data_IF_433432166358
#
_entry.id   IF_433432166358
#
_cell.length_a   1.000
_cell.length_b   1.000
_cell.length_c   1.000
_cell.angle_alpha   90.00
_cell.angle_beta   90.00
_cell.angle_gamma   90.00
#
_symmetry.space_group_name_H-M   'P 1'
#
loop_
_entity.id
_entity.type
_entity.pdbx_description
1 polymer ?
#
# COMPACT_ATOMS: atom_id res chain seq x y z
N UNK A 1 17.67 10.31 -14.63
CA UNK A 1 17.19 9.27 -13.77
C UNK A 1 17.16 10.43 -11.84
N UNK A 2 16.92 9.81 -11.01
CA UNK A 2 16.52 10.37 -9.76
C UNK A 2 17.08 8.71 -8.97
N UNK A 3 18.26 8.73 -7.75
CA UNK A 3 18.35 7.80 -7.39
C UNK A 3 17.45 8.26 -5.67
N UNK A 4 16.90 6.57 -5.47
CA UNK A 4 16.31 6.39 -4.43
C UNK A 4 16.44 6.27 -3.07
N UNK A 5 18.04 6.62 -2.73
CA UNK A 5 18.65 6.94 -1.52
C UNK A 5 18.93 7.93 -1.10
N UNK A 6 18.59 9.05 -1.77
CA UNK A 6 18.31 10.20 -1.38
C UNK A 6 17.32 10.45 -0.45
N UNK A 7 16.16 9.28 -0.42
CA UNK A 7 14.94 9.20 0.85
C UNK A 7 13.75 9.79 0.36
N UNK A 8 13.72 11.37 -0.07
CA UNK A 8 13.02 12.43 -0.80
C UNK A 8 13.14 12.89 -1.61
N UNK A 9 12.16 13.93 -1.96
CA UNK A 9 12.18 14.85 -3.42
C UNK A 9 11.19 16.17 -2.77
N UNK A 10 12.47 16.80 -2.06
CA UNK A 10 12.03 18.55 -1.72
C UNK A 10 11.11 19.08 -2.35
N UNK A 11 10.67 19.85 -1.71
CA UNK A 11 9.66 20.74 -2.20
C UNK A 11 10.32 21.38 -3.26
N UNK A 12 9.01 21.47 -4.04
CA UNK A 12 9.16 22.94 -5.73
C UNK A 12 10.46 21.99 -6.04
N UNK A 13 11.58 20.98 -6.14
CA UNK A 13 13.02 20.65 -6.39
C UNK A 13 13.04 20.72 -7.79
N UNK A 14 12.37 20.33 -8.51
CA UNK A 14 11.27 20.26 -10.29
C UNK A 14 10.76 21.41 -10.62
N UNK A 15 10.36 22.51 -9.92
CA UNK A 15 9.09 22.75 -10.12
C UNK A 15 9.95 23.81 -11.34
N UNK A 16 8.69 24.22 -12.40
CA UNK A 16 8.89 24.73 -13.79
C UNK A 16 9.83 23.86 -14.89
N UNK A 17 10.47 22.60 -14.38
CA UNK A 17 11.55 22.35 -15.26
C UNK A 17 10.41 22.06 -16.71
N UNK A 18 10.45 22.54 -17.48
CA UNK A 18 10.03 22.93 -18.79
C UNK A 18 10.33 21.79 -19.71
N UNK A 19 11.83 21.32 -19.48
CA UNK A 19 12.54 20.58 -20.74
C UNK A 19 12.48 18.99 -20.39
N UNK A 20 11.81 18.71 -19.27
CA UNK A 20 11.39 17.70 -18.22
C UNK A 20 10.85 16.89 -18.92
N UNK A 21 10.84 15.83 -19.79
CA UNK A 21 10.11 15.03 -20.67
C UNK A 21 9.62 13.69 -19.74
N UNK A 22 10.27 12.90 -19.37
CA UNK A 22 10.47 11.89 -18.44
C UNK A 22 11.44 11.89 -16.94
N UNK A 23 10.73 11.17 -16.09
CA UNK A 23 11.64 10.65 -14.77
C UNK A 23 11.60 9.32 -14.57
N UNK A 24 12.84 8.41 -14.36
CA UNK A 24 12.75 7.56 -13.83
C UNK A 24 12.86 7.75 -12.01
N UNK A 25 12.68 6.74 -11.27
CA UNK A 25 13.25 6.65 -9.58
C UNK A 25 13.55 5.71 -9.40
N UNK A 26 14.80 5.59 -8.78
CA UNK A 26 15.02 3.81 -8.34
C UNK A 26 14.33 3.82 -7.29
N UNK A 27 14.63 2.81 -6.80
CA UNK A 27 14.07 1.74 -5.13
C UNK A 27 14.69 2.86 -3.99
N UNK A 28 14.23 3.03 -2.85
CA UNK A 28 14.22 3.76 -1.65
C UNK A 28 13.46 5.54 -1.42
N UNK A 29 12.94 6.14 -2.52
CA UNK A 29 12.48 7.40 -1.95
C UNK A 29 10.83 7.39 -1.60
N UNK A 30 10.94 7.53 -0.06
CA UNK A 30 9.95 7.49 0.29
C UNK A 30 8.87 9.20 0.37
N UNK A 31 9.54 9.87 -0.11
CA UNK A 31 8.39 10.87 0.11
C UNK A 31 8.50 11.81 -1.09
N UNK A 32 8.10 12.59 -1.70
CA UNK A 32 7.73 13.85 -2.67
C UNK A 32 6.83 14.77 -2.18
N UNK A 33 7.35 15.84 -1.82
CA UNK A 33 7.30 16.62 -0.82
C UNK A 33 6.33 17.98 -2.32
N UNK A 34 5.83 18.69 -1.14
CA UNK A 34 4.61 19.47 -2.50
C UNK A 34 5.28 20.86 -3.50
N UNK A 35 4.31 20.17 -4.74
CA UNK A 35 5.24 21.25 -5.70
C UNK A 35 6.22 20.68 -6.38
N UNK A 36 7.01 19.23 -6.09
CA UNK A 36 7.95 18.88 -6.62
C UNK A 36 8.57 18.86 -8.23
N UNK A 37 6.99 18.58 -8.49
CA UNK A 37 7.21 18.71 -10.43
C UNK A 37 6.27 19.71 -10.68
N UNK A 38 5.92 20.72 -10.15
CA UNK A 38 4.58 21.62 -10.47
C UNK A 38 5.32 22.57 -11.75
N UNK A 39 4.05 22.33 -12.42
CA UNK A 39 4.23 23.21 -14.02
C UNK A 39 5.53 22.58 -14.57
N UNK A 40 5.92 21.65 -14.65
CA UNK A 40 6.68 20.52 -15.49
C UNK A 40 5.98 20.27 -16.95
N UNK A 41 5.69 20.89 -17.98
CA UNK A 41 4.68 21.68 -18.43
C UNK A 41 4.90 19.57 -19.49
N UNK A 42 6.45 19.80 -20.02
CA UNK A 42 6.69 18.50 -21.05
C UNK A 42 6.56 16.80 -20.32
N UNK A 43 6.19 17.25 -18.56
CA UNK A 43 6.15 15.67 -18.00
C UNK A 43 5.10 15.08 -18.36
N UNK A 44 5.50 13.85 -19.12
CA UNK A 44 4.13 13.41 -19.60
C UNK A 44 4.55 11.93 -18.99
N UNK A 45 5.42 11.72 -18.32
CA UNK A 45 5.81 10.08 -17.66
C UNK A 45 6.71 9.90 -16.73
N UNK A 46 6.11 9.13 -15.33
CA UNK A 46 6.95 8.96 -14.44
C UNK A 46 6.76 7.70 -13.75
N UNK A 47 7.74 7.12 -13.58
CA UNK A 47 7.24 5.65 -12.88
C UNK A 47 7.66 5.75 -10.90
N UNK A 48 6.63 5.89 -10.28
CA UNK A 48 6.93 6.13 -8.89
C UNK A 48 7.47 4.55 -8.34
N UNK A 49 8.21 4.22 -7.56
CA UNK A 49 9.31 3.17 -6.85
C UNK A 49 7.92 2.49 -6.05
N UNK A 50 8.36 1.18 -5.67
CA UNK A 50 8.03 0.70 -4.54
C UNK A 50 8.38 1.31 -2.98
N UNK A 51 7.70 1.45 -2.20
CA UNK A 51 8.37 1.94 -1.18
C UNK A 51 7.98 3.53 -0.72
N UNK A 52 7.65 4.17 -1.72
CA UNK A 52 7.09 5.66 -1.57
C UNK A 52 5.80 5.97 -1.10
N UNK A 53 5.97 6.58 -0.07
CA UNK A 53 4.97 6.56 1.22
C UNK A 53 4.05 7.75 0.89
N UNK A 54 4.40 9.21 0.45
CA UNK A 54 3.26 10.44 0.78
C UNK A 54 3.78 10.95 -0.71
N UNK A 55 2.63 11.68 -1.15
CA UNK A 55 2.94 12.62 -2.65
C UNK A 55 2.13 13.98 -1.78
N UNK A 56 2.77 14.91 -1.83
CA UNK A 56 2.67 16.08 -1.45
C UNK A 56 1.50 16.92 -2.17
N UNK A 57 1.19 18.31 -1.77
CA UNK A 57 0.53 19.35 -2.28
C UNK A 57 1.00 19.80 -3.91
N UNK A 58 -0.16 19.55 -4.60
CA UNK A 58 0.19 19.99 -6.22
C UNK A 58 1.77 19.00 -6.93
N UNK A 59 2.14 18.04 -6.38
CA UNK A 59 3.25 17.50 -7.07
C UNK A 59 3.43 17.51 -8.59
N UNK A 60 2.33 17.28 -9.28
CA UNK A 60 2.09 16.90 -10.42
C UNK A 60 1.14 17.77 -11.45
N UNK A 61 0.76 19.18 -10.95
CA UNK A 61 0.40 20.04 -10.93
C UNK A 61 0.46 20.96 -12.29
N UNK A 62 -0.79 20.99 -13.36
CA UNK A 62 -0.14 21.41 -14.53
C UNK A 62 1.43 21.12 -15.39
N UNK A 63 1.32 19.20 -14.93
CA UNK A 63 1.88 18.57 -15.95
C UNK A 63 1.71 17.80 -16.87
N UNK A 64 2.29 16.93 -18.50
CA UNK A 64 1.44 16.63 -19.02
C UNK A 64 1.44 15.25 -18.93
N UNK A 65 1.08 14.91 -17.53
CA UNK A 65 1.03 13.24 -17.55
C UNK A 65 -0.27 13.67 -17.37
N UNK A 66 -1.35 12.19 -18.14
CA UNK A 66 -2.98 11.93 -18.28
C UNK A 66 -3.14 11.13 -17.18
N UNK A 67 -1.91 9.82 -17.01
CA UNK A 67 -2.42 8.42 -16.37
C UNK A 67 -1.33 8.60 -15.32
N UNK A 68 -1.83 7.89 -14.16
CA UNK A 68 -0.49 7.92 -12.98
C UNK A 68 -0.74 6.52 -12.24
N UNK A 69 0.11 5.75 -11.97
CA UNK A 69 -0.18 4.52 -11.36
C UNK A 69 0.67 4.41 -9.70
N UNK A 70 -0.24 4.31 -8.85
CA UNK A 70 0.22 4.54 -7.36
C UNK A 70 0.68 3.37 -6.82
N UNK A 71 2.12 3.36 -6.30
CA UNK A 71 2.01 1.64 -5.61
C UNK A 71 1.69 1.59 -4.42
N UNK A 72 1.46 0.03 -3.97
CA UNK A 72 1.02 -0.49 -3.02
C UNK A 72 1.79 -0.11 -1.55
N UNK A 73 2.57 0.92 -1.57
CA UNK A 73 2.82 1.31 -0.58
C UNK A 73 2.71 2.93 -0.28
N UNK A 74 2.25 3.66 -1.06
CA UNK A 74 0.97 5.11 -0.56
C UNK A 74 0.32 5.21 0.18
N UNK A 75 0.37 5.73 1.76
CA UNK A 75 -0.71 6.09 2.58
C UNK A 75 -1.39 7.36 2.44
N UNK A 76 -0.62 8.22 1.65
CA UNK A 76 -1.14 9.55 1.42
C UNK A 76 -0.38 10.15 0.31
N UNK A 77 -1.60 10.70 -0.75
CA UNK A 77 -1.51 11.77 -1.87
C UNK A 77 -2.58 13.19 -1.35
N UNK A 78 -1.64 13.89 -1.33
CA UNK A 78 -2.43 15.28 -1.00
C UNK A 78 -2.99 15.96 -2.30
N UNK A 79 -3.09 17.47 -2.24
CA UNK A 79 -3.91 17.71 -3.62
C UNK A 79 -3.44 17.17 -4.86
N UNK A 80 -3.94 16.57 -5.81
CA UNK A 80 -3.91 16.41 -6.84
C UNK A 80 -4.62 16.94 -8.35
N UNK A 81 -4.10 17.00 -9.50
CA UNK A 81 -4.49 17.15 -10.45
C UNK A 81 -5.70 16.54 -10.49
N UNK A 82 -6.79 17.11 -11.20
CA UNK A 82 -7.57 16.06 -11.59
C UNK A 82 -7.86 15.36 -12.74
N UNK A 83 -7.23 16.22 -13.62
CA UNK A 83 -6.89 15.63 -14.77
C UNK A 83 -6.51 14.56 -15.08
N UNK A 84 -5.54 13.71 -13.99
CA UNK A 84 -4.66 13.01 -13.65
C UNK A 84 -5.74 11.68 -13.12
N UNK A 85 -5.91 10.32 -14.51
CA UNK A 85 -6.53 9.38 -14.20
C UNK A 85 -5.55 8.13 -13.01
N UNK A 86 -6.06 8.21 -12.18
CA UNK A 86 -5.27 7.70 -10.83
C UNK A 86 -5.63 6.09 -11.06
N UNK A 87 -4.48 5.06 -11.19
CA UNK A 87 -4.52 3.78 -11.11
C UNK A 87 -3.81 3.67 -9.82
N UNK A 88 -4.84 3.38 -8.49
CA UNK A 88 -4.52 3.61 -7.05
C UNK A 88 -5.03 2.00 -6.68
N UNK A 89 -4.11 1.66 -4.81
CA UNK A 89 -5.03 0.72 -4.42
C UNK A 89 -6.13 1.04 -3.80
N UNK A 90 -7.06 0.05 -3.78
CA UNK A 90 -8.79 0.66 -3.16
C UNK A 90 -8.54 0.98 -1.55
N UNK A 91 -7.56 0.51 -1.47
CA UNK A 91 -7.49 1.25 0.40
C UNK A 91 -7.21 2.83 0.67
N UNK A 92 -7.16 3.42 -0.44
CA UNK A 92 -6.85 4.56 -0.52
C UNK A 92 -7.83 5.51 -1.11
N UNK A 93 -8.61 5.94 -0.19
CA UNK A 93 -9.98 6.21 -0.48
C UNK A 93 -9.36 7.84 -0.54
N UNK A 94 -10.66 8.39 -1.35
CA UNK A 94 -10.91 9.93 -1.32
C UNK A 94 -11.19 11.04 -0.41
N UNK A 95 -11.06 11.83 -0.44
CA UNK A 95 -11.78 12.90 0.48
C UNK A 95 -11.32 14.24 -0.22
N UNK A 96 -12.74 14.84 0.36
CA UNK A 96 -12.86 16.04 -0.09
C UNK A 96 -12.63 17.36 1.12
N UNK A 97 -11.54 18.53 0.73
CA UNK A 97 -11.85 19.56 1.90
C UNK A 97 -12.73 20.18 1.80
N UNK A 98 -13.03 21.26 2.48
CA UNK A 98 -13.99 22.56 3.10
C UNK A 98 -13.75 23.25 1.31
N UNK A 99 -12.48 23.62 0.95
CA UNK A 99 -12.26 23.95 -0.43
C UNK A 99 -12.08 24.22 -1.55
N UNK A 100 -12.90 22.47 -1.12
CA UNK A 100 -13.36 21.62 -2.62
C UNK A 100 -11.73 20.75 -3.22
N UNK A 101 -10.83 20.76 -2.47
CA UNK A 101 -9.70 19.82 -3.08
C UNK A 101 -9.75 18.66 -2.22
N UNK A 102 -9.11 18.00 -3.54
CA UNK A 102 -9.10 16.26 -3.55
C UNK A 102 -7.83 15.63 -2.65
N UNK A 103 -8.18 15.11 -1.65
CA UNK A 103 -6.73 14.12 -1.06
C UNK A 103 -7.30 12.82 -1.20
N UNK A 104 -6.11 11.97 -1.06
CA UNK A 104 -6.70 10.61 -0.85
C UNK A 104 -5.62 9.84 0.52
N UNK A 105 -6.28 9.25 1.30
CA UNK A 105 -5.44 8.89 2.78
C UNK A 105 -6.11 7.20 2.83
N UNK A 106 -4.82 6.12 3.00
CA UNK A 106 -5.01 4.59 3.15
C UNK A 106 -5.83 4.95 4.56
N UNK A 107 -7.17 4.39 4.36
CA UNK A 107 -8.24 3.79 5.05
C UNK A 107 -7.95 1.98 5.19
N UNK A 108 -7.99 1.43 6.56
CA UNK A 108 -8.07 0.19 7.36
C UNK A 108 -9.55 -0.21 7.20
N UNK A 109 -9.96 -0.62 7.42
CA UNK A 109 -11.92 -1.30 7.36
C UNK A 109 -11.33 -2.61 8.14
N UNK A 110 -12.06 -2.65 9.34
CA UNK A 110 -12.07 -3.75 10.19
C UNK A 110 -13.80 -4.80 10.10
N UNK A 111 -13.87 -5.93 9.83
CA UNK A 111 -15.06 -6.45 9.17
C UNK A 111 -14.73 -7.30 10.75
N UNK A 112 -16.05 -7.55 11.09
CA UNK A 112 -16.36 -8.70 12.38
C UNK A 112 -17.89 -9.18 11.65
N UNK A 113 -17.78 -10.55 12.27
CA UNK A 113 -19.58 -11.22 12.04
C UNK A 113 -20.24 -10.83 12.28
N UNK A 114 -21.56 -10.45 11.54
CA UNK A 114 -22.72 -9.90 12.35
C UNK A 114 -22.78 -7.96 12.70
N UNK A 115 -21.61 -7.59 12.19
CA UNK A 115 -21.58 -5.98 12.47
C UNK A 115 -21.06 -4.87 11.35
N UNK A 116 -21.66 -4.09 11.39
CA UNK A 116 -21.24 -3.00 10.54
C UNK A 116 -19.35 -2.95 10.34
N UNK A 117 -18.91 -2.72 9.17
CA UNK A 117 -17.36 -2.53 9.17
C UNK A 117 -17.00 -0.89 9.79
N UNK A 118 -15.99 -0.88 10.50
CA UNK A 118 -15.40 -0.01 10.72
C UNK A 118 -14.14 0.52 10.11
N UNK A 119 -14.07 1.49 9.91
CA UNK A 119 -12.62 1.93 9.24
C UNK A 119 -11.92 2.85 9.68
N UNK A 120 -10.65 2.99 9.85
CA UNK A 120 -9.62 3.97 10.23
C UNK A 120 -8.52 4.05 9.67
N UNK A 121 -7.59 5.59 9.94
CA UNK A 121 -6.65 5.88 9.33
C UNK A 121 -5.32 4.83 9.51
N UNK A 122 -5.00 3.80 8.58
CA UNK A 122 -4.50 2.89 8.27
C UNK A 122 -2.48 3.34 9.26
N UNK A 123 -2.28 4.35 9.37
CA UNK A 123 -1.50 4.83 10.32
C UNK A 123 -1.89 4.96 11.72
N UNK A 124 -3.48 4.88 12.50
CA UNK A 124 -3.21 4.58 13.64
C UNK A 124 -3.01 2.88 14.04
N UNK A 125 -2.97 1.94 12.93
CA UNK A 125 -2.46 0.81 13.52
C UNK A 125 -1.10 0.43 14.02
N UNK A 126 -1.10 0.00 15.27
CA UNK A 126 0.23 0.10 15.95
C UNK A 126 0.84 -1.84 15.65
N UNK A 127 -0.11 -2.75 15.74
CA UNK A 127 0.25 -4.28 15.53
C UNK A 127 -0.88 -4.50 14.85
N UNK A 128 -0.49 -5.74 14.01
CA UNK A 128 -0.88 -6.58 13.82
C UNK A 128 -0.41 -8.36 13.78
N UNK A 129 -1.38 -9.13 14.06
CA UNK A 129 -1.28 -10.34 14.21
C UNK A 129 -2.06 -10.99 13.58
N UNK A 130 -1.69 -12.85 13.57
CA UNK A 130 -2.85 -13.54 13.27
C UNK A 130 -3.60 -14.15 14.16
N UNK A 131 -4.97 -14.20 13.56
CA UNK A 131 -5.59 -15.33 14.70
C UNK A 131 -5.13 -16.58 14.91
N UNK A 132 -4.37 -17.06 14.08
CA UNK A 132 -3.62 -18.10 14.58
C UNK A 132 -2.13 -17.88 14.23
N UNK A 133 -1.33 -18.56 14.68
CA UNK A 133 0.35 -18.18 14.54
C UNK A 133 0.74 -19.67 13.61
N UNK A 134 -0.58 -21.29 13.83
CA UNK A 134 0.22 -22.38 13.26
C UNK A 134 -0.90 -22.86 12.81
N UNK A 135 -0.54 -23.17 11.14
CA UNK A 135 -1.73 -23.52 10.34
C UNK A 135 -1.47 -25.10 9.74
N UNK A 136 -2.00 -26.01 10.33
CA UNK A 136 -2.16 -27.59 9.38
C UNK A 136 -3.24 -27.70 8.22
N UNK A 137 -2.95 -27.78 6.97
CA UNK A 137 -3.60 -27.79 5.71
C UNK A 137 -3.34 -29.20 4.89
N UNK A 138 -4.28 -29.94 4.44
CA UNK A 138 -4.03 -31.18 3.48
C UNK A 138 -3.63 -30.70 2.42
N UNK A 139 -2.93 -31.56 1.38
CA UNK A 139 -2.37 -30.94 0.25
C UNK A 139 -3.97 -30.90 -0.61
N UNK A 140 -4.24 -29.89 -1.80
CA UNK A 140 -4.92 -29.87 -2.54
C UNK A 140 -6.05 -28.62 -1.57
N UNK A 141 -5.73 -28.36 -0.74
CA UNK A 141 -6.98 -27.88 0.11
C UNK A 141 -7.04 -26.77 0.41
N UNK A 142 -7.36 -25.65 1.04
CA UNK A 142 -7.59 -24.46 1.25
C UNK A 142 -8.05 -23.80 2.52
N UNK A 143 -7.67 -22.47 3.14
CA UNK A 143 -7.50 -22.32 4.11
C UNK A 143 -7.22 -20.31 3.52
N UNK A 144 -8.19 -19.46 5.10
CA UNK A 144 -8.06 -17.90 4.81
C UNK A 144 -7.28 -17.50 6.08
N UNK A 145 -6.58 -16.75 5.84
CA UNK A 145 -5.64 -15.96 6.96
C UNK A 145 -6.58 -15.07 7.36
N UNK A 146 -7.00 -14.71 8.72
CA UNK A 146 -7.40 -14.03 9.20
C UNK A 146 -6.27 -12.82 9.96
N UNK A 147 -6.20 -11.43 9.55
CA UNK A 147 -5.34 -10.73 10.20
C UNK A 147 -5.86 -9.83 11.65
N UNK A 148 -6.07 -10.39 12.74
CA UNK A 148 -6.28 -9.19 13.77
C UNK A 148 -5.56 -8.05 13.97
N UNK A 149 -6.34 -6.69 14.64
CA UNK A 149 -5.28 -5.47 14.50
C UNK A 149 -5.94 -4.84 15.30
N UNK A 150 -4.76 -3.97 16.52
CA UNK A 150 -4.29 -3.08 17.38
C UNK A 150 -4.00 -1.72 16.63
N UNK A 151 -5.27 -1.01 17.67
CA UNK A 151 -5.62 0.43 17.29
C UNK A 151 -4.93 1.02 18.37
N UNK A 152 -3.92 1.96 18.93
CA UNK A 152 -3.84 2.68 19.78
C UNK A 152 -3.95 1.58 21.36
N UNK A 153 -2.96 0.61 20.82
CA UNK A 153 -2.56 -0.22 21.69
C UNK A 153 -4.07 -1.09 22.08
N UNK A 154 -5.14 -0.97 22.37
CA UNK A 154 -6.03 -1.47 22.09
C UNK A 154 -6.68 -2.71 20.73
N UNK A 155 -6.74 -4.30 21.08
CA UNK A 155 -7.10 -5.05 20.28
C UNK A 155 -8.39 -4.39 19.68
N UNK A 156 -8.57 -4.76 18.30
CA UNK A 156 -10.50 -4.17 17.76
C UNK A 156 -11.27 -5.95 17.44
N UNK A 157 -11.95 -5.81 17.69
CA UNK A 157 -12.95 -6.85 17.94
C UNK A 157 -13.11 -6.93 16.08
N UNK A 158 -12.93 -8.17 15.58
CA UNK A 158 -12.60 -8.82 13.98
C UNK A 158 -11.48 -8.80 13.25
N UNK A 159 -11.50 -8.43 12.11
CA UNK A 159 -10.30 -8.82 11.25
C UNK A 159 -10.16 -7.54 10.27
N UNK A 160 -8.83 -7.15 9.82
CA UNK A 160 -8.55 -6.41 9.21
C UNK A 160 -8.77 -6.97 7.11
N UNK A 161 -9.51 -5.80 6.89
CA UNK A 161 -9.48 -6.01 5.24
C UNK A 161 -8.17 -6.80 4.57
N UNK A 162 -7.85 -7.96 3.87
CA UNK A 162 -6.43 -7.83 3.15
C UNK A 162 -6.63 -7.09 2.03
N UNK A 163 -7.02 -6.11 1.68
CA UNK A 163 -6.38 -5.67 0.61
C UNK A 163 -5.30 -4.84 0.94
N UNK A 164 -5.37 -4.33 2.43
CA UNK A 164 -4.19 -3.45 2.32
C UNK A 164 -3.08 -4.54 2.72
N UNK A 165 -3.31 -5.43 2.77
CA UNK A 165 -2.22 -6.38 3.37
C UNK A 165 -1.37 -6.90 1.83
N UNK A 166 -0.10 -7.07 2.34
CA UNK A 166 0.91 -8.32 1.29
C UNK A 166 1.00 -9.19 1.72
N UNK A 167 0.80 -10.44 0.76
CA UNK A 167 1.31 -12.33 1.71
C UNK A 167 2.28 -12.56 0.86
N UNK A 168 3.51 -13.32 1.27
CA UNK A 168 4.63 -13.80 1.07
C UNK A 168 4.56 -15.15 1.51
N UNK A 169 4.99 -16.19 0.82
CA UNK A 169 5.47 -17.34 1.57
C UNK A 169 7.02 -17.95 0.92
N UNK A 170 7.57 -18.43 1.73
CA UNK A 170 8.98 -19.05 1.78
C UNK A 170 9.44 -19.88 1.31
N UNK A 171 8.31 -20.76 0.96
CA UNK A 171 8.16 -21.76 -0.37
C UNK A 171 7.00 -21.86 -1.36
N UNK A 172 7.58 -21.50 -2.41
CA UNK A 172 6.29 -21.40 -3.46
C UNK A 172 5.56 -22.95 -3.65
N UNK A 173 6.91 -23.59 -3.65
CA UNK A 173 6.44 -25.38 -3.73
C UNK A 173 5.73 -25.84 -2.89
N UNK A 174 5.37 -25.73 -1.83
CA UNK A 174 4.74 -26.29 -0.74
C UNK A 174 3.52 -25.75 -0.85
N UNK A 175 3.64 -24.10 -0.60
CA UNK A 175 2.05 -23.16 -0.39
C UNK A 175 2.33 -22.10 -1.28
N UNK A 176 0.55 -21.78 -2.01
CA UNK A 176 0.48 -20.67 -2.47
C UNK A 176 -0.22 -20.03 -1.95
N UNK A 177 0.00 -18.62 -1.44
CA UNK A 177 -1.13 -17.50 -0.92
C UNK A 177 -1.88 -16.30 -2.21
N UNK A 178 -2.56 -16.27 -1.95
CA UNK A 178 -3.37 -15.23 -3.09
C UNK A 178 -3.26 -13.95 -1.93
N UNK A 179 -3.49 -13.14 -2.98
CA UNK A 179 -3.90 -11.52 -2.22
C UNK A 179 -4.76 -11.18 -1.62
N UNK A 180 -5.77 -12.35 -1.26
CA UNK A 180 -6.76 -12.32 -0.29
C UNK A 180 -6.34 -12.57 1.09
N UNK A 181 -4.72 -13.62 0.86
CA UNK A 181 -4.99 -13.90 1.74
C UNK A 181 -4.98 -15.64 2.15
N UNK A 182 -6.00 -16.43 1.21
CA UNK A 182 -5.90 -17.36 1.29
C UNK A 182 -5.10 -18.52 0.83
N UNK A 183 -4.65 -19.27 1.46
CA UNK A 183 -3.28 -20.31 1.46
C UNK A 183 -3.94 -21.45 0.54
N UNK A 184 -3.61 -22.25 -0.53
CA UNK A 184 -3.72 -23.95 -0.76
C UNK A 184 -2.42 -24.46 -0.92
N UNK A 185 -2.30 -25.67 0.29
CA UNK A 185 -1.03 -26.84 -0.14
C UNK A 185 -1.41 -27.10 -1.40
N UNK A 186 -0.10 -26.99 -1.58
CA UNK A 186 0.48 -27.81 -3.07
C UNK A 186 1.22 -28.91 -2.85
N UNK A 187 2.40 -29.58 -1.89
CA UNK A 187 2.67 -30.36 -1.66
C UNK A 187 3.48 -30.58 0.22
N UNK A 188 3.51 -31.94 0.48
CA UNK A 188 3.90 -32.16 1.91
C UNK A 188 5.09 -31.06 2.12
N UNK A 189 5.00 -30.80 3.19
CA UNK A 189 6.00 -29.82 3.42
C UNK A 189 5.90 -28.51 4.39
N UNK A 190 6.81 -28.29 5.39
CA UNK A 190 6.51 -26.85 5.72
C UNK A 190 6.96 -25.51 5.17
N UNK A 191 6.06 -24.51 5.25
CA UNK A 191 6.20 -23.24 4.94
C UNK A 191 5.66 -22.18 6.09
N UNK A 192 6.76 -20.87 5.62
CA UNK A 192 5.99 -19.79 6.49
C UNK A 192 5.78 -18.82 5.72
N UNK A 193 4.17 -18.36 6.05
CA UNK A 193 4.09 -17.38 5.29
C UNK A 193 4.02 -15.82 6.11
N UNK A 194 4.12 -15.06 5.31
CA UNK A 194 4.54 -13.53 6.23
C UNK A 194 3.58 -12.71 5.48
N UNK A 195 2.89 -11.98 6.72
CA UNK A 195 1.58 -10.89 6.13
C UNK A 195 2.68 -9.60 6.52
N UNK A 196 2.37 -8.62 5.68
CA UNK A 196 2.90 -7.19 5.78
C UNK A 196 1.56 -6.31 5.68
N UNK A 197 1.61 -5.21 6.47
CA UNK A 197 1.16 -4.24 6.12
C UNK A 197 1.46 -3.06 5.85
N UNK A 198 0.93 -2.84 4.40
CA UNK A 198 1.66 -2.08 3.60
C UNK A 198 1.86 -0.61 3.55
N UNK A 199 1.03 -0.32 4.45
CA UNK A 199 1.36 1.41 5.05
C UNK A 199 1.82 1.83 5.98
N UNK A 200 2.44 0.33 6.98
CA UNK A 200 3.43 0.95 7.75
C UNK A 200 4.64 -0.03 8.02
N UNK A 201 4.60 -1.21 7.14
CA UNK A 201 5.65 -1.89 6.97
C UNK A 201 5.28 -3.19 8.11
N UNK A 202 4.56 -3.20 8.96
CA UNK A 202 4.43 -3.78 10.38
C UNK A 202 4.05 -5.46 9.75
N UNK A 203 4.46 -6.43 10.22
CA UNK A 203 4.63 -8.09 9.71
C UNK A 203 3.81 -8.91 11.20
N UNK A 204 3.40 -10.20 10.79
CA UNK A 204 3.55 -11.15 11.20
C UNK A 204 4.01 -12.68 10.44
N UNK A 205 4.09 -13.63 11.11
CA UNK A 205 4.30 -14.92 10.32
C UNK A 205 3.18 -15.80 11.09
N UNK A 206 3.41 -16.71 9.66
CA UNK A 206 2.38 -18.04 10.45
C UNK A 206 2.74 -18.83 9.42
N UNK A 207 3.30 -19.97 10.52
CA UNK A 207 3.59 -21.21 10.22
C UNK A 207 2.53 -22.48 9.17
N UNK A 208 3.01 -23.01 8.03
CA UNK A 208 2.16 -23.70 7.57
C UNK A 208 2.76 -25.20 7.30
N UNK A 209 1.83 -26.28 7.94
CA UNK A 209 1.99 -27.74 7.66
C UNK A 209 1.67 -27.85 6.43
N UNK A 210 2.02 -28.34 5.67
CA UNK A 210 1.12 -29.26 4.49
C UNK A 210 1.24 -30.53 4.74
N UNK A 211 0.30 -31.25 4.72
CA UNK A 211 -0.16 -32.61 5.30
C UNK A 211 -0.01 -33.81 3.90
#
# INVERSE_FOLDING_TARGET
TIPGQIGGIDESSFENCNKLNKVTITKGLRFINDYAFFECKALKEIKLPEGLQSIGVGVFYRTGIKQLTIPGSVVKIDVIDKSIKLSKPSYLKKFKRDSGAIYYEARATIKASGKKAVTYKASRITKIKAKTSKVTIQKGKTTKLQTRVYISKKLKKGYLDPEILKFTTSNKKVVKVSSKGTIKGLKKGKATVTVKLRTTGKTYKVNVKVK
#
